data_IF_286501052893
#
_entry.id   IF_286501052893
#
_cell.length_a   1.000
_cell.length_b   1.000
_cell.length_c   1.000
_cell.angle_alpha   90.00
_cell.angle_beta   90.00
_cell.angle_gamma   90.00
#
_symmetry.space_group_name_H-M   'P 1'
#
loop_
_entity.id
_entity.type
_entity.pdbx_description
1 polymer ?
#
# COMPACT_ATOMS: atom_id res chain seq x y z
N UNK A 1 37.84 -23.06 -4.04
CA UNK A 1 37.01 -22.43 -5.09
C UNK A 1 35.95 -21.47 -3.56
N UNK A 2 36.36 -20.50 -4.41
CA UNK A 2 35.73 -19.69 -3.55
C UNK A 2 34.13 -19.58 -3.27
N UNK A 3 33.80 -19.61 -2.82
CA UNK A 3 31.67 -19.27 -2.50
C UNK A 3 31.37 -18.28 -2.99
N UNK A 4 31.65 -17.84 -3.86
CA UNK A 4 30.42 -16.83 -3.61
C UNK A 4 29.51 -16.17 -3.58
N UNK A 5 29.17 -16.11 -2.26
CA UNK A 5 28.34 -15.54 -1.79
C UNK A 5 27.61 -14.18 -2.06
N UNK A 6 27.18 -13.76 -3.34
CA UNK A 6 26.97 -12.35 -3.88
C UNK A 6 25.46 -12.23 -3.22
N UNK A 7 25.38 -12.01 -1.77
CA UNK A 7 24.55 -11.68 -1.33
C UNK A 7 24.04 -10.22 -2.58
N UNK A 8 22.73 -10.22 -3.00
CA UNK A 8 22.48 -9.08 -4.52
C UNK A 8 22.01 -7.82 -3.24
N UNK A 9 21.47 -8.22 -2.05
CA UNK A 9 21.19 -6.88 -1.26
C UNK A 9 21.74 -6.76 -0.16
N UNK A 10 22.12 -5.65 0.78
CA UNK A 10 22.52 -5.72 1.85
C UNK A 10 21.33 -5.25 2.81
N UNK A 11 21.40 -5.53 3.67
CA UNK A 11 20.09 -4.95 4.93
C UNK A 11 20.59 -4.56 6.05
N UNK A 12 20.31 -2.91 5.90
CA UNK A 12 20.89 -2.32 7.58
C UNK A 12 19.60 -2.02 8.09
N UNK A 13 19.30 -2.29 9.76
CA UNK A 13 18.59 -2.25 10.54
C UNK A 13 18.90 -1.29 11.44
N UNK A 14 17.74 -0.12 12.12
CA UNK A 14 18.47 0.25 12.87
C UNK A 14 16.63 0.63 13.99
N UNK A 15 17.13 0.45 15.65
CA UNK A 15 16.36 0.61 16.30
C UNK A 15 16.72 1.39 17.12
N UNK A 16 15.90 2.79 17.26
CA UNK A 16 15.96 4.24 18.16
C UNK A 16 17.33 4.36 17.66
N UNK A 17 17.71 4.75 16.32
CA UNK A 17 18.72 5.40 15.60
C UNK A 17 20.24 4.59 16.15
N UNK A 18 20.30 2.98 16.61
CA UNK A 18 20.95 2.88 16.79
C UNK A 18 21.21 0.97 15.79
N UNK A 19 22.49 0.59 15.46
CA UNK A 19 22.19 -0.89 14.03
C UNK A 19 22.31 -1.33 15.37
N UNK A 20 21.32 -2.60 14.41
CA UNK A 20 20.55 -3.74 15.21
C UNK A 20 21.34 -5.03 14.23
N UNK A 21 21.99 -5.92 14.78
CA UNK A 21 22.11 -6.85 14.59
C UNK A 21 21.01 -7.99 14.52
N UNK A 22 20.34 -8.64 13.55
CA UNK A 22 19.20 -9.37 12.79
C UNK A 22 19.40 -10.89 12.35
N UNK A 23 18.52 -11.77 12.77
CA UNK A 23 19.27 -12.72 12.03
C UNK A 23 18.19 -13.39 10.94
N UNK A 24 16.61 -12.62 11.39
CA UNK A 24 15.57 -13.17 10.32
C UNK A 24 14.71 -11.61 10.14
N UNK A 25 14.55 -10.98 8.51
CA UNK A 25 13.78 -10.02 8.66
C UNK A 25 12.83 -10.36 7.68
N UNK A 26 11.72 -9.75 7.96
CA UNK A 26 10.13 -9.72 7.10
C UNK A 26 9.58 -8.25 6.78
N UNK A 27 9.54 -8.02 5.84
CA UNK A 27 9.02 -6.78 5.48
C UNK A 27 7.82 -6.83 4.31
N UNK A 28 6.28 -6.69 5.06
CA UNK A 28 5.11 -6.48 4.23
C UNK A 28 4.76 -5.16 3.91
N UNK A 29 4.48 -5.22 2.13
CA UNK A 29 4.18 -3.73 1.72
C UNK A 29 2.67 -4.22 1.11
N UNK A 30 1.88 -3.23 0.90
CA UNK A 30 0.06 -3.19 0.49
C UNK A 30 0.02 -1.61 0.47
N UNK A 31 -0.46 -1.30 -0.82
CA UNK A 31 -1.10 -0.03 -1.02
C UNK A 31 -2.38 -0.29 -0.28
N UNK A 32 -3.11 -1.13 0.02
CA UNK A 32 -4.64 -1.10 1.18
C UNK A 32 -4.29 -1.30 1.98
N UNK A 33 -3.52 -1.65 3.46
CA UNK A 33 -3.28 -1.86 4.76
C UNK A 33 -1.85 -1.04 5.34
N UNK A 34 -1.62 -1.00 6.63
CA UNK A 34 -0.82 -0.87 7.09
C UNK A 34 0.62 -2.00 6.47
N UNK A 35 1.74 -1.05 6.47
CA UNK A 35 2.92 -2.28 6.31
C UNK A 35 3.52 -2.86 7.74
N UNK A 36 4.01 -3.69 7.51
CA UNK A 36 4.32 -4.49 8.82
C UNK A 36 5.66 -5.00 9.00
N UNK A 37 6.16 -5.26 9.62
CA UNK A 37 7.51 -5.82 9.91
C UNK A 37 7.81 -6.98 10.86
N UNK A 38 8.66 -7.73 10.74
CA UNK A 38 9.07 -8.63 11.90
C UNK A 38 10.70 -8.94 11.62
N UNK A 39 11.21 -9.01 12.69
CA UNK A 39 12.62 -8.77 13.12
C UNK A 39 13.06 -9.37 14.04
N UNK A 40 13.87 -10.83 13.75
CA UNK A 40 13.87 -11.78 14.67
C UNK A 40 16.00 -11.03 15.10
N UNK A 41 15.94 -11.54 16.39
CA UNK A 41 17.50 -10.79 16.64
C UNK A 41 17.64 -11.91 17.80
N UNK A 42 18.62 -12.06 17.95
CA UNK A 42 20.01 -13.06 18.66
C UNK A 42 19.59 -12.51 20.03
N UNK A 43 18.98 -13.07 20.95
CA UNK A 43 19.23 -12.81 22.53
C UNK A 43 20.43 -13.63 23.31
N UNK A 44 21.44 -12.92 23.67
CA UNK A 44 22.66 -12.95 24.15
C UNK A 44 23.11 -12.51 25.68
N UNK A 45 22.89 -12.43 26.37
CA UNK A 45 22.85 -12.27 27.75
C UNK A 45 24.57 -11.18 28.05
N UNK A 46 25.80 -12.38 27.19
CA UNK A 46 26.36 -12.58 27.77
C UNK A 46 27.54 -11.51 26.74
N UNK A 47 26.46 -11.07 25.82
CA UNK A 47 27.04 -10.10 24.76
C UNK A 47 26.61 -8.15 25.02
N UNK A 48 27.36 -7.53 25.30
CA UNK A 48 27.12 -5.76 25.28
C UNK A 48 26.55 -5.67 23.79
N UNK A 49 25.18 -6.20 23.48
CA UNK A 49 24.19 -5.44 22.73
C UNK A 49 23.47 -4.87 22.87
N UNK A 50 22.22 -3.80 22.03
CA UNK A 50 21.54 -3.53 22.44
C UNK A 50 20.13 -4.20 23.31
N UNK A 51 20.20 -5.25 23.03
CA UNK A 51 19.36 -6.50 23.89
C UNK A 51 19.97 -7.44 24.85
N UNK A 52 20.80 -7.41 25.26
CA UNK A 52 21.67 -7.98 26.37
C UNK A 52 21.17 -7.86 27.56
N UNK A 53 20.52 -6.73 28.03
CA UNK A 53 20.18 -5.98 29.35
C UNK A 53 18.83 -6.81 29.30
N UNK A 54 18.18 -7.64 30.11
CA UNK A 54 17.09 -7.96 30.74
C UNK A 54 15.82 -7.76 30.06
N UNK A 55 14.77 -8.47 30.47
CA UNK A 55 13.60 -7.80 29.72
C UNK A 55 13.05 -6.64 30.06
N UNK A 56 13.33 -5.77 30.76
CA UNK A 56 12.67 -4.47 31.60
C UNK A 56 13.30 -3.43 30.09
N UNK A 57 14.62 -3.98 30.25
CA UNK A 57 15.13 -3.16 28.83
C UNK A 57 14.76 -2.97 27.47
N UNK A 58 14.50 -4.20 27.00
CA UNK A 58 13.91 -5.02 25.81
C UNK A 58 12.54 -3.93 25.60
N UNK A 59 11.56 -4.67 26.33
CA UNK A 59 10.26 -4.00 26.87
C UNK A 59 10.17 -2.25 26.76
N UNK A 60 11.29 -1.36 26.83
CA UNK A 60 11.54 -0.17 26.83
C UNK A 60 11.18 0.10 24.95
N UNK A 61 11.61 -0.26 24.35
CA UNK A 61 11.63 -0.58 22.76
C UNK A 61 9.94 -0.56 22.19
N UNK A 62 9.19 -1.00 22.97
CA UNK A 62 7.88 -0.41 22.37
C UNK A 62 7.71 0.79 21.90
N UNK A 63 6.93 1.26 21.03
CA UNK A 63 6.70 2.58 20.23
C UNK A 63 8.03 3.10 19.68
N UNK A 64 9.91 2.60 19.58
CA UNK A 64 10.59 3.42 19.17
C UNK A 64 10.63 3.26 17.58
N UNK A 65 11.19 4.00 16.84
CA UNK A 65 11.46 3.92 15.72
C UNK A 65 11.95 2.99 15.09
N UNK A 66 11.83 2.35 13.87
CA UNK A 66 12.70 1.52 13.35
C UNK A 66 12.83 2.12 11.80
N UNK A 67 13.89 1.84 11.61
CA UNK A 67 14.14 2.18 10.08
C UNK A 67 15.22 0.88 9.20
N UNK A 68 14.71 0.58 8.20
CA UNK A 68 15.07 -0.70 7.36
C UNK A 68 15.55 0.25 6.14
N UNK A 69 17.09 -0.18 5.92
CA UNK A 69 17.57 0.16 4.72
C UNK A 69 18.29 -1.01 4.06
N UNK A 70 17.93 -1.21 2.81
CA UNK A 70 18.22 -1.62 1.66
C UNK A 70 18.87 -1.41 0.75
N UNK A 71 19.92 -2.02 0.42
CA UNK A 71 20.76 -1.13 -0.85
C UNK A 71 21.58 -2.86 -1.92
N UNK A 72 20.89 -2.80 -3.01
CA UNK A 72 21.33 -3.67 -4.29
C UNK A 72 22.70 -3.00 -4.75
N UNK A 73 23.83 -4.34 -4.22
CA UNK A 73 25.11 -3.73 -4.65
C UNK A 73 25.34 -3.67 -6.13
N UNK A 74 24.94 -4.18 -6.89
CA UNK A 74 25.21 -4.19 -8.52
C UNK A 74 24.74 -2.75 -8.71
N UNK A 75 23.59 -1.93 -8.63
CA UNK A 75 23.00 -0.53 -9.10
C UNK A 75 23.36 0.27 -8.68
N UNK A 76 23.49 0.30 -6.96
CA UNK A 76 24.36 0.78 -6.04
C UNK A 76 22.61 1.58 -5.15
N UNK A 77 21.15 0.70 -5.76
CA UNK A 77 20.54 1.38 -5.52
C UNK A 77 19.53 1.24 -4.04
N UNK A 78 19.19 2.40 -3.65
CA UNK A 78 18.55 1.92 -1.92
C UNK A 78 17.03 2.39 -1.73
N UNK A 79 16.39 1.57 -0.94
CA UNK A 79 15.14 1.52 -0.64
C UNK A 79 15.52 1.39 1.02
N UNK A 80 14.67 2.19 1.89
CA UNK A 80 14.10 2.51 3.13
C UNK A 80 12.96 2.40 3.17
N UNK A 81 13.08 2.06 4.74
CA UNK A 81 11.50 1.85 5.27
C UNK A 81 11.52 2.27 6.80
N UNK A 82 10.43 3.08 7.21
CA UNK A 82 10.63 3.83 8.24
C UNK A 82 9.37 3.16 9.09
N UNK A 83 9.29 2.68 10.10
CA UNK A 83 8.11 2.35 11.16
C UNK A 83 8.30 2.26 12.74
N UNK A 84 7.26 1.45 13.52
CA UNK A 84 7.21 1.61 14.99
C UNK A 84 7.08 -0.04 14.92
N UNK A 85 7.87 -0.14 16.41
CA UNK A 85 7.53 -0.96 17.51
C UNK A 85 6.45 -1.19 17.49
N UNK A 86 5.46 -1.94 17.48
CA UNK A 86 4.18 -2.48 18.16
C UNK A 86 4.12 -3.54 19.35
N UNK A 87 4.97 -4.55 18.99
CA UNK A 87 4.94 -5.98 19.78
C UNK A 87 6.37 -6.21 19.90
N UNK A 88 6.60 -7.24 21.04
CA UNK A 88 7.69 -7.42 21.47
C UNK A 88 7.59 -8.69 22.16
N UNK A 89 8.14 -10.07 21.26
CA UNK A 89 8.17 -11.12 22.46
C UNK A 89 9.68 -12.18 22.12
N UNK A 90 9.77 -12.14 23.51
CA UNK A 90 10.96 -12.94 23.54
C UNK A 90 10.83 -14.27 24.24
N UNK A 91 11.77 -15.10 23.59
CA UNK A 91 11.70 -16.26 22.97
C UNK A 91 13.27 -17.02 24.18
N UNK A 92 12.63 -17.75 24.94
CA UNK A 92 13.58 -18.30 25.80
C UNK A 92 14.25 -19.94 25.26
N UNK A 93 15.53 -20.50 25.26
CA UNK A 93 15.63 -21.96 25.17
C UNK A 93 17.20 -21.99 26.74
N UNK A 94 17.41 -23.34 25.94
CA UNK A 94 18.06 -23.99 27.70
C UNK A 94 19.41 -23.16 27.20
N UNK A 95 20.04 -22.99 28.53
CA UNK A 95 21.24 -21.97 28.66
C UNK A 95 21.70 -20.74 28.59
N UNK A 96 20.32 -19.96 28.38
CA UNK A 96 20.27 -18.31 28.31
C UNK A 96 20.20 -17.68 27.27
N UNK A 97 20.34 -18.97 26.05
CA UNK A 97 20.17 -18.49 24.91
C UNK A 97 18.55 -17.81 24.19
N UNK A 98 18.24 -17.31 23.52
CA UNK A 98 17.32 -16.96 23.10
C UNK A 98 16.77 -15.84 21.70
N UNK A 99 15.83 -15.61 21.62
CA UNK A 99 15.39 -14.49 20.49
C UNK A 99 14.58 -13.55 21.01
N UNK A 100 14.84 -12.50 20.54
CA UNK A 100 14.05 -11.22 20.93
C UNK A 100 13.52 -11.12 19.23
N UNK A 101 12.17 -11.32 19.27
CA UNK A 101 11.12 -10.44 17.78
C UNK A 101 10.80 -9.26 17.97
N UNK A 102 10.58 -8.56 17.25
CA UNK A 102 10.21 -6.97 17.33
C UNK A 102 9.49 -6.78 15.95
N UNK A 103 8.01 -6.83 16.55
CA UNK A 103 6.68 -6.61 15.11
C UNK A 103 6.53 -5.13 15.56
N UNK A 104 5.87 -4.60 14.06
CA UNK A 104 5.99 -3.62 14.04
C UNK A 104 4.97 -2.71 13.27
N UNK A 105 4.91 -1.54 12.72
CA UNK A 105 4.19 -1.27 11.43
C UNK A 105 4.74 -0.36 11.04
N UNK A 106 4.44 0.86 9.51
CA UNK A 106 4.03 1.72 9.56
C UNK A 106 3.94 2.75 10.61
N UNK A 107 4.38 4.42 10.35
CA UNK A 107 3.88 4.96 11.37
C UNK A 107 1.66 5.19 11.25
N UNK A 108 1.73 4.84 9.80
CA UNK A 108 0.13 4.88 9.62
C UNK A 108 -0.78 3.94 10.51
N UNK A 109 -0.39 3.43 10.99
CA UNK A 109 -0.84 2.64 12.69
C UNK A 109 -1.59 3.33 13.60
N UNK A 110 -0.69 4.79 13.71
CA UNK A 110 -0.86 5.55 14.61
C UNK A 110 -2.59 6.61 14.64
N UNK A 111 -2.67 6.29 12.98
CA UNK A 111 -4.31 7.14 12.15
C UNK A 111 -5.19 5.57 12.59
N UNK A 112 -4.85 4.37 13.71
CA UNK A 112 -5.75 3.56 13.69
C UNK A 112 -6.26 3.96 15.43
N UNK A 113 -6.33 5.33 15.68
CA UNK A 113 -6.30 5.19 17.44
C UNK A 113 -8.11 5.12 17.26
N UNK A 114 -8.44 5.31 18.70
CA UNK A 114 -10.04 5.32 18.88
C UNK A 114 -11.15 5.85 17.92
N UNK A 115 -12.48 5.30 17.28
CA UNK A 115 -13.39 5.81 16.06
C UNK A 115 -13.76 7.11 16.94
N UNK A 116 -14.30 8.29 15.90
CA UNK A 116 -14.68 8.88 16.46
C UNK A 116 -15.62 9.76 15.10
N UNK A 117 -16.30 10.96 15.44
CA UNK A 117 -17.58 11.46 14.61
C UNK A 117 -16.86 12.66 14.53
N UNK A 118 -17.01 13.32 13.20
CA UNK A 118 -16.61 14.44 12.76
C UNK A 118 -17.82 14.16 11.54
N UNK A 119 -18.00 16.07 11.18
CA UNK A 119 -18.79 15.93 9.67
C UNK A 119 -18.03 17.17 9.41
N UNK A 120 -18.07 17.22 7.38
CA UNK A 120 -17.34 18.19 6.75
C UNK A 120 -18.02 19.04 5.88
N UNK A 121 -18.43 20.15 5.51
CA UNK A 121 -19.49 20.79 4.88
C UNK A 121 -18.79 21.72 4.40
N UNK A 122 -19.36 21.45 2.57
CA UNK A 122 -18.40 22.79 1.67
C UNK A 122 -16.77 22.48 1.84
N UNK A 123 -16.68 21.22 2.10
CA UNK A 123 -14.90 21.50 2.12
C UNK A 123 -14.26 20.04 1.02
N UNK A 124 -13.29 20.92 0.25
CA UNK A 124 -12.11 20.01 -1.08
C UNK A 124 -11.27 19.02 0.40
N UNK A 125 -11.45 17.65 -0.55
CA UNK A 125 -10.36 16.17 -0.38
C UNK A 125 -9.28 16.87 0.61
N UNK A 126 -8.42 18.14 -0.07
CA UNK A 126 -6.92 17.80 0.43
C UNK A 126 -7.77 18.90 1.65
N UNK A 127 -8.43 19.79 1.77
CA UNK A 127 -8.63 20.29 3.13
C UNK A 127 -8.87 19.49 4.59
N UNK A 128 -9.97 18.34 3.95
CA UNK A 128 -10.28 17.36 4.91
C UNK A 128 -9.26 16.37 5.15
N UNK A 129 -8.23 15.93 4.58
CA UNK A 129 -6.95 15.06 4.51
C UNK A 129 -6.25 15.92 5.54
N UNK A 130 -5.70 16.93 5.33
CA UNK A 130 -4.80 17.81 6.09
C UNK A 130 -5.54 18.54 7.49
N UNK A 131 -6.95 18.50 7.79
CA UNK A 131 -7.31 18.87 9.15
C UNK A 131 -7.64 17.16 9.86
N UNK A 132 -7.44 15.90 9.18
CA UNK A 132 -7.56 14.70 9.67
C UNK A 132 -6.18 14.43 10.38
N UNK A 133 -5.10 14.69 9.11
CA UNK A 133 -3.66 14.64 9.60
C UNK A 133 -3.31 15.50 11.21
N UNK A 134 -3.67 16.50 10.98
CA UNK A 134 -3.27 17.18 12.05
C UNK A 134 -3.54 17.13 12.82
N UNK A 135 -5.53 16.97 13.48
CA UNK A 135 -6.10 16.66 14.40
C UNK A 135 -5.16 15.01 15.13
N UNK A 136 -4.74 14.32 14.38
CA UNK A 136 -4.37 13.03 14.88
C UNK A 136 -3.13 13.44 15.51
N UNK A 137 -2.04 14.40 15.73
CA UNK A 137 -1.06 14.53 15.78
C UNK A 137 0.16 13.82 15.76
N UNK A 138 0.14 13.00 14.46
CA UNK A 138 0.81 12.20 13.77
C UNK A 138 2.33 12.80 13.15
N UNK A 139 3.28 12.82 13.44
CA UNK A 139 4.48 12.98 12.37
C UNK A 139 4.86 12.09 11.73
N UNK A 140 4.78 12.48 10.41
CA UNK A 140 5.57 11.23 9.15
C UNK A 140 5.13 12.25 8.01
N UNK A 141 6.11 12.12 6.76
CA UNK A 141 6.14 12.60 5.95
C UNK A 141 4.41 12.36 5.02
N UNK A 142 4.09 13.42 4.70
CA UNK A 142 3.13 13.33 3.83
C UNK A 142 3.03 13.92 2.39
N UNK A 143 2.59 13.42 1.09
CA UNK A 143 2.20 14.33 0.00
C UNK A 143 0.34 14.30 -0.25
N UNK A 144 -0.18 15.29 -0.25
CA UNK A 144 -1.67 15.30 -0.24
C UNK A 144 -1.59 16.30 -1.47
N UNK A 145 -1.97 15.35 -2.54
CA UNK A 145 -1.95 16.27 -4.15
C UNK A 145 -3.01 15.25 -4.51
N UNK A 146 -4.43 14.96 -3.85
CA UNK A 146 -5.68 14.78 -4.98
C UNK A 146 -5.88 15.29 -6.00
N UNK A 147 -6.58 13.94 -7.08
CA UNK A 147 -7.09 15.04 -7.83
C UNK A 147 -8.41 15.46 -8.11
N UNK A 148 -9.40 14.99 -7.08
CA UNK A 148 -10.62 15.72 -7.09
C UNK A 148 -10.37 16.81 -5.95
N UNK A 149 -10.62 18.07 -7.02
CA UNK A 149 -10.11 19.01 -6.27
C UNK A 149 -11.73 20.04 -5.86
N UNK A 150 -12.98 19.81 -6.22
CA UNK A 150 -14.43 20.18 -6.32
C UNK A 150 -14.85 19.89 -4.66
N UNK A 151 -15.52 21.14 -4.35
CA UNK A 151 -15.99 20.68 -3.09
C UNK A 151 -16.81 19.75 -2.87
N UNK A 152 -16.57 19.00 -2.02
CA UNK A 152 -17.60 18.05 -1.29
C UNK A 152 -18.72 18.99 -0.22
N UNK A 153 -20.00 18.81 -0.94
CA UNK A 153 -21.08 19.40 0.18
C UNK A 153 -21.31 18.84 1.16
N UNK A 154 -21.27 17.53 1.63
CA UNK A 154 -21.32 16.84 2.79
C UNK A 154 -20.35 15.84 2.77
N UNK A 155 -19.74 15.47 4.11
CA UNK A 155 -19.15 13.51 4.28
C UNK A 155 -19.32 14.01 5.78
N UNK A 156 -19.47 12.61 6.30
CA UNK A 156 -19.59 12.56 7.92
C UNK A 156 -18.14 11.21 7.98
N UNK A 157 -17.67 11.27 8.97
CA UNK A 157 -16.91 10.16 9.53
C UNK A 157 -17.99 9.86 10.61
N UNK A 158 -17.98 8.51 10.46
CA UNK A 158 -19.22 7.88 11.73
C UNK A 158 -18.22 6.64 12.54
N UNK A 159 -18.02 6.69 13.49
CA UNK A 159 -17.44 5.77 14.25
C UNK A 159 -16.26 5.45 13.37
N UNK A 160 -15.53 6.05 12.84
CA UNK A 160 -14.64 5.24 12.06
C UNK A 160 -13.30 5.97 12.43
N UNK A 161 -12.01 5.04 12.95
CA UNK A 161 -10.73 5.55 12.66
C UNK A 161 -10.22 6.42 11.78
N UNK A 162 -9.03 7.41 11.79
CA UNK A 162 -8.59 8.56 10.88
C UNK A 162 -8.49 7.87 9.56
N UNK A 163 -7.39 6.71 9.88
CA UNK A 163 -7.27 5.24 8.40
C UNK A 163 -8.51 4.79 7.93
N UNK A 164 -9.29 4.37 8.62
CA UNK A 164 -10.70 3.73 7.95
C UNK A 164 -11.84 4.90 7.12
N UNK A 165 -11.25 6.44 7.81
CA UNK A 165 -12.02 7.30 6.92
C UNK A 165 -11.38 7.68 5.95
N UNK A 166 -10.19 7.98 6.32
CA UNK A 166 -9.41 8.42 4.73
C UNK A 166 -9.31 7.69 3.93
N UNK A 167 -9.39 6.42 4.40
CA UNK A 167 -9.35 4.97 3.23
C UNK A 167 -10.21 4.82 3.06
N UNK A 168 -11.36 5.05 3.28
CA UNK A 168 -13.22 4.99 2.38
C UNK A 168 -13.24 5.92 1.67
N UNK A 169 -12.76 7.49 2.16
CA UNK A 169 -13.52 8.87 1.49
C UNK A 169 -12.46 8.48 0.10
N UNK A 170 -11.26 8.63 0.07
CA UNK A 170 -9.95 8.68 -0.88
C UNK A 170 -10.66 7.42 -1.86
N UNK A 171 -10.49 6.43 -1.44
CA UNK A 171 -11.25 5.16 -2.59
C UNK A 171 -12.37 5.03 -3.37
N UNK A 172 -13.46 6.23 -2.67
CA UNK A 172 -14.78 6.67 -3.24
C UNK A 172 -14.40 7.70 -4.44
N UNK A 173 -13.35 8.56 -4.72
CA UNK A 173 -12.86 9.74 -5.03
C UNK A 173 -11.99 8.87 -6.34
N UNK A 174 -11.72 7.69 -6.15
CA UNK A 174 -10.40 7.20 -7.23
C UNK A 174 -9.02 7.43 -6.77
N UNK A 175 -9.00 8.28 -5.53
CA UNK A 175 -7.47 8.35 -5.17
C UNK A 175 -6.57 7.27 -4.69
N UNK A 176 -5.21 7.42 -4.74
CA UNK A 176 -4.32 6.91 -4.19
C UNK A 176 -4.38 7.27 -2.88
N UNK A 177 -4.21 6.17 -1.75
CA UNK A 177 -3.69 6.13 -0.24
C UNK A 177 -3.08 5.27 0.43
N UNK A 178 -1.79 5.20 0.09
CA UNK A 178 -0.34 4.28 0.44
C UNK A 178 0.44 4.90 1.37
N UNK A 179 0.97 4.13 2.02
CA UNK A 179 2.61 4.52 2.49
C UNK A 179 3.76 3.74 1.58
N UNK A 180 4.78 4.46 1.43
CA UNK A 180 5.75 4.02 -0.05
C UNK A 180 6.88 3.44 0.92
N UNK A 181 7.06 3.59 2.38
CA UNK A 181 7.94 2.96 3.19
C UNK A 181 8.76 4.76 3.73
N UNK A 182 8.75 5.74 3.30
CA UNK A 182 8.91 6.80 3.74
C UNK A 182 7.85 8.17 3.95
N UNK A 183 6.75 8.12 3.00
CA UNK A 183 6.00 9.10 2.80
C UNK A 183 4.81 8.62 2.73
N UNK A 184 3.16 9.00 3.23
CA UNK A 184 2.38 8.46 3.20
C UNK A 184 1.63 9.60 1.80
N UNK A 185 1.61 8.81 0.77
CA UNK A 185 0.72 9.19 -0.47
C UNK A 185 -0.77 9.23 -0.40
N UNK A 186 -1.09 10.80 -1.32
CA UNK A 186 -2.33 10.96 -1.45
C UNK A 186 -2.49 11.37 -2.94
N UNK A 187 -2.98 10.75 -3.48
CA UNK A 187 -3.62 11.17 -4.90
C UNK A 187 -2.10 10.18 -5.62
N UNK A 188 -2.68 10.35 -7.11
CA UNK A 188 -1.61 9.38 -7.65
C UNK A 188 0.15 9.82 -7.67
N UNK A 189 0.66 8.16 -7.77
CA UNK A 189 1.95 8.71 -7.91
C UNK A 189 2.43 9.09 -8.47
N UNK A 190 3.50 9.48 -8.06
CA UNK A 190 4.29 10.54 -9.33
C UNK A 190 5.39 9.33 -10.02
N UNK A 191 5.02 8.51 -11.17
CA UNK A 191 5.56 7.89 -11.91
C UNK A 191 6.85 8.55 -12.71
N UNK A 192 8.16 8.76 -12.61
CA UNK A 192 9.42 9.58 -12.51
C UNK A 192 9.92 8.77 -13.34
N UNK A 193 10.41 7.02 -13.45
CA UNK A 193 10.84 6.29 -14.18
C UNK A 193 10.49 5.04 -14.07
N UNK A 194 10.25 4.30 -15.24
CA UNK A 194 10.01 3.12 -15.22
C UNK A 194 10.99 2.20 -14.86
N UNK A 195 11.02 1.43 -13.96
CA UNK A 195 11.84 0.08 -13.41
C UNK A 195 11.61 -1.05 -14.39
N UNK A 196 12.57 -1.29 -15.28
CA UNK A 196 12.69 -2.71 -15.76
C UNK A 196 13.47 -3.92 -15.06
N UNK A 197 12.58 -4.39 -15.00
CA UNK A 197 12.75 -5.71 -14.49
C UNK A 197 13.38 -7.18 -15.40
N UNK A 198 14.06 -7.92 -15.35
CA UNK A 198 14.93 -8.97 -16.53
C UNK A 198 14.11 -10.53 -15.55
N UNK A 199 13.58 -11.06 -17.03
CA UNK A 199 13.48 -12.48 -15.89
C UNK A 199 14.59 -12.93 -16.23
N UNK A 200 15.07 -14.00 -15.06
CA UNK A 200 16.38 -14.94 -15.14
C UNK A 200 17.42 -13.98 -14.92
N UNK A 201 17.03 -12.56 -14.69
CA UNK A 201 18.18 -11.75 -14.57
C UNK A 201 17.44 -10.74 -13.29
N UNK A 202 17.08 -10.37 -13.11
CA UNK A 202 16.31 -9.42 -11.39
C UNK A 202 15.12 -10.17 -10.59
N UNK A 203 14.36 -10.72 -11.69
CA UNK A 203 13.43 -11.88 -11.76
C UNK A 203 13.51 -12.99 -11.93
N UNK A 204 13.56 -13.73 -10.43
CA UNK A 204 13.90 -15.42 -10.71
C UNK A 204 12.47 -16.41 -10.54
N UNK A 205 11.37 -15.56 -10.27
CA UNK A 205 9.99 -16.27 -10.68
C UNK A 205 9.05 -15.31 -10.83
N UNK A 206 8.63 -15.72 -11.91
CA UNK A 206 6.82 -15.34 -12.39
C UNK A 206 5.84 -15.83 -12.94
N UNK A 207 4.59 -15.35 -11.92
CA UNK A 207 3.65 -16.23 -11.83
C UNK A 207 2.40 -15.03 -12.62
N UNK A 208 2.21 -15.77 -13.76
CA UNK A 208 1.18 -14.33 -14.51
C UNK A 208 -0.28 -15.13 -14.07
N UNK A 209 -1.51 -13.84 -13.41
CA UNK A 209 -3.03 -14.70 -13.73
C UNK A 209 -3.98 -14.35 -14.61
N UNK A 210 -4.92 -14.34 -15.37
CA UNK A 210 -5.65 -14.04 -15.83
C UNK A 210 -7.11 -14.17 -15.58
N UNK A 211 -8.36 -13.64 -15.31
CA UNK A 211 -9.53 -14.06 -14.57
C UNK A 211 -10.29 -12.89 -15.28
N UNK A 212 -11.72 -13.91 -15.58
CA UNK A 212 -12.73 -13.15 -16.54
C UNK A 212 -13.96 -12.58 -14.88
N UNK A 213 -14.24 -11.47 -15.49
CA UNK A 213 -14.78 -10.72 -14.42
C UNK A 213 -16.05 -10.07 -15.54
N UNK A 214 -17.13 -9.92 -14.85
CA UNK A 214 -18.21 -8.63 -15.47
C UNK A 214 -17.70 -7.28 -15.60
N UNK A 215 -17.58 -6.20 -16.16
CA UNK A 215 -16.83 -5.46 -16.92
C UNK A 215 -18.07 -4.27 -17.39
N UNK A 216 -19.19 -4.99 -17.75
CA UNK A 216 -20.73 -4.00 -18.19
C UNK A 216 -20.92 -3.41 -17.32
N UNK A 217 -21.08 -3.12 -16.81
CA UNK A 217 -22.21 -2.25 -15.39
C UNK A 217 -22.07 -0.66 -15.60
N UNK A 218 -23.87 -0.10 -15.58
CA UNK A 218 -23.60 1.75 -15.42
C UNK A 218 -24.17 1.85 -13.94
N UNK A 219 -23.63 3.25 -13.62
CA UNK A 219 -23.81 3.79 -12.36
C UNK A 219 -24.76 4.90 -12.16
N UNK A 220 -25.79 5.09 -11.82
CA UNK A 220 -26.86 6.19 -11.74
C UNK A 220 -26.67 6.37 -10.35
N UNK A 221 -27.20 7.51 -10.28
CA UNK A 221 -27.70 8.59 -9.32
C UNK A 221 -28.86 9.57 -9.73
N UNK A 222 -30.31 9.64 -8.56
CA UNK A 222 -31.07 10.50 -8.50
C UNK A 222 -31.05 11.94 -7.79
N UNK A 223 -31.26 13.07 -8.58
CA UNK A 223 -31.27 13.73 -7.80
C UNK A 223 -32.71 14.34 -7.66
N UNK A 224 -33.00 14.47 -6.20
CA UNK A 224 -34.65 14.79 -5.85
C UNK A 224 -35.08 16.32 -6.05
N UNK A 225 -33.76 16.89 -5.88
CA UNK A 225 -33.99 18.10 -5.67
C UNK A 225 -34.66 19.06 -7.31
N UNK A 226 -33.76 18.35 -8.33
CA UNK A 226 -34.12 18.59 -10.10
C UNK A 226 -34.96 17.66 -10.56
N UNK A 227 -35.11 16.55 -9.87
CA UNK A 227 -35.97 15.38 -10.70
C UNK A 227 -35.41 14.79 -11.82
N UNK A 228 -33.94 14.15 -11.30
CA UNK A 228 -33.15 13.97 -12.98
C UNK A 228 -32.28 12.82 -12.21
N UNK A 229 -32.33 11.80 -13.25
CA UNK A 229 -31.30 10.78 -13.02
C UNK A 229 -30.33 11.45 -14.18
N UNK A 230 -29.11 10.61 -13.35
CA UNK A 230 -27.42 10.45 -13.58
C UNK A 230 -27.34 9.62 -13.87
N UNK A 231 -26.80 9.06 -15.29
CA UNK A 231 -26.16 7.99 -15.99
C UNK A 231 -24.42 8.00 -16.42
N UNK A 232 -23.99 7.34 -15.82
CA UNK A 232 -22.26 6.47 -16.23
C UNK A 232 -22.15 5.47 -16.60
N UNK A 233 -21.82 5.04 -17.83
CA UNK A 233 -21.40 3.84 -18.46
C UNK A 233 -19.92 3.62 -18.03
N UNK A 234 -19.34 2.18 -18.26
CA UNK A 234 -18.17 2.10 -18.25
C UNK A 234 -17.15 2.55 -18.52
N UNK A 235 -16.21 2.87 -17.98
CA UNK A 235 -14.78 3.71 -18.50
C UNK A 235 -14.01 2.82 -19.25
N UNK A 236 -13.16 3.77 -19.92
CA UNK A 236 -12.17 3.07 -21.06
C UNK A 236 -10.60 3.04 -20.02
N UNK A 237 -10.12 1.45 -20.35
CA UNK A 237 -9.13 0.50 -19.48
C UNK A 237 -7.49 1.60 -19.61
N UNK A 238 -7.38 1.84 -19.14
CA UNK A 238 -5.97 2.47 -18.95
C UNK A 238 -4.79 1.87 -18.79
N UNK A 239 -3.57 1.45 -19.43
CA UNK A 239 -3.27 1.07 -18.83
C UNK A 239 -3.08 -0.85 -19.10
N UNK A 240 -3.38 -1.40 -20.33
CA UNK A 240 -3.70 -2.16 -20.46
C UNK A 240 -2.87 -3.46 -20.46
N UNK A 241 -2.70 -4.70 -19.58
CA UNK A 241 -1.68 -5.66 -19.82
C UNK A 241 -2.30 -6.39 -21.02
N UNK A 242 -1.47 -7.42 -21.66
CA UNK A 242 -2.20 -8.70 -22.87
C UNK A 242 -2.72 -9.42 -22.09
N UNK A 243 -2.70 -9.78 -20.66
CA UNK A 243 -3.26 -10.68 -20.00
C UNK A 243 -4.78 -9.74 -19.85
N UNK A 244 -4.81 -8.90 -19.30
CA UNK A 244 -5.83 -8.02 -19.40
C UNK A 244 -7.01 -7.39 -20.14
N UNK A 245 -6.13 -7.49 -21.44
CA UNK A 245 -7.23 -7.84 -22.45
C UNK A 245 -7.61 -8.81 -23.15
N UNK A 246 -6.92 -9.97 -23.01
CA UNK A 246 -7.18 -11.18 -23.41
C UNK A 246 -8.56 -11.58 -22.12
N UNK A 247 -8.74 -11.74 -20.89
CA UNK A 247 -9.94 -11.54 -19.98
C UNK A 247 -10.73 -11.24 -20.22
N UNK A 248 -10.62 -9.64 -20.55
CA UNK A 248 -11.46 -8.45 -21.21
C UNK A 248 -12.40 -8.93 -22.30
N UNK A 249 -11.54 -9.52 -23.32
CA UNK A 249 -12.42 -9.91 -24.58
C UNK A 249 -13.23 -11.47 -24.26
N UNK A 250 -12.56 -12.36 -22.92
CA UNK A 250 -12.92 -13.34 -22.83
C UNK A 250 -14.00 -13.35 -21.96
N UNK A 251 -14.51 -12.21 -21.17
CA UNK A 251 -15.50 -11.53 -20.44
C UNK A 251 -16.45 -11.27 -20.95
N UNK A 252 -16.77 -10.25 -22.22
CA UNK A 252 -17.57 -9.58 -22.81
C UNK A 252 -18.71 -11.07 -23.07
N UNK A 253 -18.34 -11.85 -24.06
CA UNK A 253 -19.69 -12.72 -24.21
C UNK A 253 -19.96 -13.62 -23.14
N UNK A 254 -19.45 -13.73 -22.23
CA UNK A 254 -19.62 -14.54 -20.77
C UNK A 254 -21.06 -14.05 -19.66
N UNK A 255 -20.71 -12.22 -19.66
CA UNK A 255 -21.50 -11.59 -19.06
C UNK A 255 -21.53 -10.28 -19.75
N UNK A 256 -22.75 -10.72 -20.72
CA UNK A 256 -23.21 -9.57 -21.74
C UNK A 256 -24.62 -8.59 -20.77
N UNK A 257 -25.05 -9.17 -19.98
CA UNK A 257 -25.87 -8.16 -19.27
C UNK A 257 -25.16 -7.54 -18.47
N UNK A 258 -26.02 -5.71 -18.43
CA UNK A 258 -25.42 -5.01 -17.92
C UNK A 258 -25.25 -5.19 -16.57
N UNK A 259 -24.95 -4.88 -15.68
CA UNK A 259 -24.90 -4.28 -14.34
C UNK A 259 -25.77 -2.69 -13.82
N UNK A 260 -26.45 -2.74 -13.59
CA UNK A 260 -26.81 -1.29 -12.95
C UNK A 260 -26.35 -0.67 -11.69
N UNK A 261 -25.90 -0.22 -11.07
CA UNK A 261 -25.43 -0.24 -10.04
C UNK A 261 -25.98 1.67 -9.26
N UNK A 262 -26.68 1.90 -8.08
CA UNK A 262 -27.08 2.76 -7.71
C UNK A 262 -25.31 3.58 -6.82
N UNK A 263 -24.54 4.66 -7.44
CA UNK A 263 -23.75 5.44 -6.76
C UNK A 263 -23.31 5.08 -5.60
N UNK A 264 -22.02 4.93 -4.96
CA UNK A 264 -21.92 5.09 -4.36
C UNK A 264 -22.14 5.82 -2.69
N UNK A 265 -22.14 7.33 -3.56
CA UNK A 265 -22.31 8.64 -3.24
C UNK A 265 -23.14 9.69 -4.10
N UNK A 266 -23.91 10.33 -3.09
CA UNK A 266 -24.28 11.57 -3.77
C UNK A 266 -23.65 11.92 -4.81
N UNK A 267 -24.23 11.91 -6.08
CA UNK A 267 -23.39 13.08 -7.10
C UNK A 267 -24.37 14.16 -7.54
N UNK A 268 -23.63 14.80 -7.10
CA UNK A 268 -24.53 16.62 -7.72
C UNK A 268 -24.37 16.99 -8.98
N UNK A 269 -23.76 16.02 -9.85
CA UNK A 269 -23.23 16.47 -10.94
C UNK A 269 -22.97 15.20 -12.00
N UNK A 270 -23.27 15.21 -13.32
CA UNK A 270 -23.09 14.16 -13.99
C UNK A 270 -21.54 13.85 -13.96
N UNK A 271 -20.38 14.39 -13.48
CA UNK A 271 -18.85 14.72 -13.87
C UNK A 271 -18.96 14.10 -12.34
N UNK A 272 -19.44 14.20 -11.39
CA UNK A 272 -19.30 13.34 -10.10
C UNK A 272 -19.29 11.87 -10.59
N UNK A 273 -20.28 11.30 -10.83
CA UNK A 273 -21.07 10.25 -10.96
C UNK A 273 -20.06 9.40 -12.28
N UNK A 274 -19.19 10.31 -13.57
CA UNK A 274 -18.54 9.53 -13.98
C UNK A 274 -17.36 9.11 -13.30
N UNK A 275 -16.37 10.15 -12.95
CA UNK A 275 -15.52 9.94 -11.97
C UNK A 275 -15.24 8.74 -10.63
N UNK A 276 -16.96 8.77 -10.33
CA UNK A 276 -16.91 7.41 -9.65
C UNK A 276 -17.02 5.66 -10.38
N UNK A 277 -17.88 6.08 -11.59
CA UNK A 277 -17.63 5.45 -12.30
C UNK A 277 -16.59 4.76 -12.90
N UNK A 278 -15.60 5.47 -13.53
CA UNK A 278 -14.85 5.30 -13.65
C UNK A 278 -13.28 4.41 -12.36
N UNK A 279 -13.71 5.37 -11.64
CA UNK A 279 -13.29 4.73 -10.30
C UNK A 279 -13.53 3.16 -9.76
N UNK A 280 -14.40 2.76 -9.83
CA UNK A 280 -15.31 1.78 -9.95
C UNK A 280 -14.66 0.74 -11.01
N UNK A 281 -14.44 1.07 -12.46
CA UNK A 281 -14.30 0.02 -13.19
C UNK A 281 -13.01 -0.13 -13.30
N UNK A 282 -12.15 1.12 -13.11
CA UNK A 282 -10.20 0.63 -12.92
C UNK A 282 -9.94 -0.20 -12.04
N UNK A 283 -11.25 -0.56 -11.12
CA UNK A 283 -10.59 -1.02 -9.68
C UNK A 283 -11.06 -2.67 -10.16
N UNK A 284 -12.20 -2.92 -10.77
CA UNK A 284 -12.57 -3.95 -11.55
C UNK A 284 -11.59 -4.74 -12.50
N UNK A 285 -11.24 -3.75 -13.57
CA UNK A 285 -10.40 -4.16 -14.26
C UNK A 285 -8.98 -4.30 -14.08
N UNK A 286 -8.35 -3.94 -12.80
CA UNK A 286 -6.70 -3.99 -12.22
C UNK A 286 -6.73 -5.85 -11.69
N UNK A 287 -8.02 -6.52 -11.74
CA UNK A 287 -8.21 -7.79 -11.11
C UNK A 287 -8.73 -8.34 -11.74
N UNK A 288 -8.43 -8.06 -13.19
CA UNK A 288 -8.53 -9.19 -14.84
C UNK A 288 -7.03 -9.64 -14.83
N UNK A 289 -5.94 -9.38 -14.64
CA UNK A 289 -4.84 -9.92 -14.63
C UNK A 289 -3.81 -9.04 -13.45
N UNK A 290 -3.36 -10.45 -12.87
CA UNK A 290 -2.40 -9.85 -11.74
C UNK A 290 -0.69 -10.47 -12.30
N UNK A 291 0.23 -10.04 -12.21
CA UNK A 291 1.48 -10.76 -12.17
C UNK A 291 2.21 -10.75 -11.05
N UNK A 292 2.81 -11.81 -10.26
CA UNK A 292 3.13 -11.79 -8.85
C UNK A 292 5.02 -12.34 -9.49
N UNK A 293 6.03 -11.98 -8.85
CA UNK A 293 7.30 -12.54 -8.87
C UNK A 293 8.00 -12.47 -8.21
N UNK A 294 9.11 -13.21 -8.20
CA UNK A 294 10.10 -13.26 -7.00
C UNK A 294 11.65 -12.49 -7.61
N UNK A 295 11.84 -11.58 -6.82
CA UNK A 295 12.88 -10.54 -7.36
C UNK A 295 13.88 -10.51 -6.33
N UNK A 296 15.37 -10.41 -6.92
CA UNK A 296 16.70 -10.42 -5.70
C UNK A 296 17.24 -8.63 -5.94
N UNK A 297 16.35 -7.91 -6.77
CA UNK A 297 16.36 -6.36 -6.53
C UNK A 297 15.52 -5.81 -5.61
N UNK A 298 15.71 -5.06 -5.07
CA UNK A 298 15.40 -3.92 -4.12
C UNK A 298 14.41 -2.65 -4.45
N UNK A 299 15.48 -2.12 -5.21
CA UNK A 299 14.58 -0.84 -5.62
C UNK A 299 13.27 -0.90 -5.94
N UNK A 300 12.50 -1.98 -5.83
CA UNK A 300 11.13 -2.07 -6.46
C UNK A 300 10.14 -1.23 -4.84
N UNK A 301 9.33 -0.46 -5.66
CA UNK A 301 8.69 0.48 -4.07
C UNK A 301 7.06 0.50 -4.49
N UNK A 302 6.41 0.66 -4.10
CA UNK A 302 4.87 0.72 -4.08
C UNK A 302 4.75 2.02 -4.69
N UNK A 303 3.66 2.02 -5.85
CA UNK A 303 3.26 3.14 -6.62
C UNK A 303 4.29 2.95 -7.60
N UNK A 304 4.84 2.23 -8.34
CA UNK A 304 5.98 2.63 -9.10
C UNK A 304 5.20 1.45 -10.34
N UNK A 305 6.10 2.03 -11.27
CA UNK A 305 5.59 1.37 -12.78
C UNK A 305 6.82 0.19 -13.11
N UNK A 306 6.36 -1.20 -12.35
CA UNK A 306 7.24 -2.47 -13.56
C UNK A 306 7.00 -2.43 -14.87
N UNK A 307 8.35 -2.53 -15.60
CA UNK A 307 7.92 -3.32 -16.99
C UNK A 307 8.87 -4.43 -16.82
N UNK A 308 7.96 -5.94 -17.36
CA UNK A 308 8.70 -6.59 -17.38
C UNK A 308 8.65 -7.40 -18.86
N UNK A 309 9.92 -8.07 -19.41
CA UNK A 309 9.76 -8.59 -20.51
C UNK A 309 10.03 -10.13 -19.86
N UNK A 310 8.73 -10.74 -20.86
CA UNK A 310 8.60 -12.50 -20.69
C UNK A 310 9.56 -13.00 -22.06
N UNK A 311 10.48 -14.12 -22.00
CA UNK A 311 11.23 -14.70 -23.37
C UNK A 311 9.69 -15.32 -23.89
N UNK A 312 9.82 -15.28 -25.47
CA UNK A 312 9.29 -15.99 -25.83
C UNK A 312 8.65 -17.68 -25.65
N UNK A 313 9.79 -18.40 -25.21
CA UNK A 313 9.82 -19.67 -24.55
C UNK A 313 9.02 -19.61 -23.09
N UNK A 314 8.64 -18.37 -22.76
CA UNK A 314 7.85 -18.42 -21.54
C UNK A 314 6.29 -19.39 -21.24
N UNK A 315 6.77 -20.52 -20.90
CA UNK A 315 5.49 -21.67 -20.70
C UNK A 315 3.69 -21.17 -20.77
#
# INVERSE_FOLDING_TARGET
>A
MASTNLDAVSVEIKVAGKVCDYVTMELFQSVSTHHRFKIKVNYRPDKPSVWAIGPDVIFKQLGEKVSILMTHHESGEKTEFHGLISDIHVEGFDGNQGFVILEGGSPTILLDRDPSMDCYIEQNLNTIVSDILDKSGVKMNVTNNPKHTDIIPYVARYKETSYGFLSRLLRSYGEWFYYNGETLQIGDPEIDTEIRAGYDVDLTGININATIRSLNHSTYEFDPVNDKFYYDFSGTPKGATLGSRSAEKCSEPIFPTEARLPSIRPAYSAMDLEHYGDAGFHRNYSQLSQIRATSRYCGIRLGELVVTRVPESFP
#
